data_IF_549359231114
#
_entry.id   IF_549359231114
#
_cell.length_a   1.000
_cell.length_b   1.000
_cell.length_c   1.000
_cell.angle_alpha   90.00
_cell.angle_beta   90.00
_cell.angle_gamma   90.00
#
_symmetry.space_group_name_H-M   'P 1'
#
loop_
_entity.id
_entity.type
_entity.pdbx_description
1 polymer ?
#
# COMPACT_ATOMS: atom_id res chain seq x y z
N UNK A 1 -3.19 -22.39 -4.39
CA UNK A 1 -2.23 -21.10 -4.10
C UNK A 1 -1.28 -21.49 -5.34
N UNK A 2 -2.19 -20.21 -6.54
CA UNK A 2 -1.44 -19.98 -7.63
C UNK A 2 -1.50 -18.54 -8.04
N UNK A 3 -2.09 -17.27 -7.11
CA UNK A 3 -3.29 -16.34 -7.34
C UNK A 3 -1.38 -15.65 -7.35
N UNK A 4 -0.31 -15.69 -6.68
CA UNK A 4 0.69 -13.86 -6.37
C UNK A 4 0.96 -14.05 -7.41
N UNK A 5 1.30 -14.98 -8.32
CA UNK A 5 2.35 -14.88 -9.73
C UNK A 5 1.31 -14.33 -10.43
N UNK A 6 -0.22 -14.96 -11.08
CA UNK A 6 -0.60 -13.98 -11.69
C UNK A 6 -0.86 -12.29 -11.41
N UNK A 7 -1.54 -12.19 -9.93
CA UNK A 7 -1.27 -10.67 -9.37
C UNK A 7 -0.42 -10.25 -9.65
N UNK A 8 1.09 -10.08 -9.35
CA UNK A 8 2.30 -9.48 -9.55
C UNK A 8 2.46 -9.43 -10.87
N UNK A 9 2.13 -10.02 -11.96
CA UNK A 9 2.55 -10.18 -13.45
C UNK A 9 1.59 -8.99 -13.68
N UNK A 10 0.07 -8.77 -13.77
CA UNK A 10 -1.01 -8.00 -13.93
C UNK A 10 -0.74 -6.62 -13.61
N UNK A 11 0.34 -6.71 -12.30
CA UNK A 11 0.56 -5.04 -11.61
C UNK A 11 1.88 -4.56 -12.45
N UNK A 12 2.65 -5.55 -12.74
CA UNK A 12 4.13 -5.26 -13.67
C UNK A 12 3.67 -4.72 -15.06
N UNK A 13 2.42 -5.59 -15.72
CA UNK A 13 2.49 -5.13 -17.15
C UNK A 13 1.40 -4.01 -17.29
N UNK A 14 1.04 -3.61 -16.01
CA UNK A 14 0.14 -2.10 -15.45
C UNK A 14 -1.11 -2.84 -16.12
N UNK A 15 -1.63 -4.15 -16.24
CA UNK A 15 -2.95 -4.10 -16.24
C UNK A 15 -3.78 -4.11 -15.13
N UNK A 16 -2.99 -3.69 -13.73
CA UNK A 16 -4.17 -3.17 -12.74
C UNK A 16 -2.91 -2.50 -12.16
N UNK A 17 -3.46 -0.75 -11.35
CA UNK A 17 -2.26 0.31 -11.49
C UNK A 17 -2.82 0.16 -9.96
N UNK A 18 -2.53 -0.25 -9.11
CA UNK A 18 -2.18 -0.61 -7.38
C UNK A 18 -1.70 0.73 -6.68
N UNK A 19 -1.12 1.52 -7.34
CA UNK A 19 -0.36 2.93 -6.81
C UNK A 19 -1.07 3.77 -6.38
N UNK A 20 -2.56 3.93 -6.86
CA UNK A 20 -3.19 5.13 -6.86
C UNK A 20 -4.05 4.67 -5.66
N UNK A 21 -4.26 3.50 -4.66
CA UNK A 21 -4.43 2.80 -3.57
C UNK A 21 -4.12 3.21 -2.29
N UNK A 22 -2.52 3.69 -3.10
CA UNK A 22 -1.53 4.30 -1.69
C UNK A 22 -1.98 5.56 -1.40
N UNK A 23 -2.94 6.38 -0.40
CA UNK A 23 -3.07 7.53 0.04
C UNK A 23 -2.79 8.39 0.90
N UNK A 24 -1.57 7.38 1.92
CA UNK A 24 -0.85 7.97 2.69
C UNK A 24 0.60 6.96 2.80
N UNK A 25 2.04 7.76 2.58
CA UNK A 25 3.38 7.15 2.93
C UNK A 25 4.04 7.92 4.28
N UNK A 26 4.61 6.91 5.13
CA UNK A 26 5.05 7.42 6.03
C UNK A 26 6.90 6.56 6.59
N UNK A 27 7.95 7.60 6.68
CA UNK A 27 8.84 7.22 6.94
C UNK A 27 8.75 5.90 7.91
N UNK A 28 10.03 4.96 8.32
CA UNK A 28 9.27 4.60 9.17
C UNK A 28 9.73 4.76 10.53
N UNK A 29 10.61 5.70 10.73
CA UNK A 29 10.72 6.63 12.49
C UNK A 29 9.53 7.45 12.51
N UNK A 30 7.91 7.29 11.83
CA UNK A 30 6.97 7.70 11.85
C UNK A 30 5.86 6.60 11.61
N UNK A 31 6.62 5.51 12.17
CA UNK A 31 5.47 4.05 11.83
C UNK A 31 3.75 4.29 13.25
N UNK A 32 4.35 5.56 14.40
CA UNK A 32 3.07 5.01 15.03
C UNK A 32 2.35 6.35 14.53
N UNK A 33 2.48 7.16 14.16
CA UNK A 33 1.60 8.21 13.22
C UNK A 33 1.12 7.42 12.16
N UNK A 34 1.69 6.58 11.35
CA UNK A 34 1.19 5.46 10.34
C UNK A 34 -0.04 4.85 10.85
N UNK A 35 0.51 4.03 12.10
CA UNK A 35 -0.87 3.45 12.87
C UNK A 35 -2.18 4.05 12.97
N UNK A 36 -1.91 4.99 13.21
CA UNK A 36 -2.73 6.11 14.22
C UNK A 36 -3.77 6.72 12.57
N UNK A 37 -2.64 6.94 11.32
CA UNK A 37 -3.66 7.17 10.22
C UNK A 37 -4.83 5.96 9.77
N UNK A 38 -4.08 5.10 9.43
CA UNK A 38 -4.84 3.54 9.59
C UNK A 38 -5.75 3.46 10.63
N UNK A 39 -5.58 3.58 11.38
CA UNK A 39 -7.00 3.42 12.08
C UNK A 39 -7.80 4.39 12.57
N UNK A 40 -7.92 5.75 12.10
CA UNK A 40 -8.65 6.32 11.94
C UNK A 40 -9.61 6.37 10.96
N UNK A 41 -8.92 5.09 9.87
CA UNK A 41 -9.52 5.37 8.19
C UNK A 41 -9.83 6.49 7.48
N UNK A 42 -8.41 7.01 7.70
CA UNK A 42 -8.40 8.41 6.85
C UNK A 42 -7.34 7.87 5.62
N UNK A 43 -7.87 7.98 4.35
CA UNK A 43 -7.44 7.16 3.21
C UNK A 43 -7.56 5.53 2.96
N UNK A 44 -7.24 4.95 1.93
CA UNK A 44 -7.60 3.95 1.53
C UNK A 44 -6.62 3.07 1.94
N UNK A 45 -4.96 3.25 1.81
CA UNK A 45 -3.84 2.33 2.23
C UNK A 45 -2.87 3.14 2.35
N UNK A 46 -2.20 3.13 3.50
CA UNK A 46 -1.12 3.34 4.23
C UNK A 46 0.31 2.06 3.70
N UNK A 47 1.24 3.09 3.45
CA UNK A 47 2.59 2.40 3.92
C UNK A 47 3.67 2.79 4.25
N UNK A 48 4.39 2.23 5.01
CA UNK A 48 5.52 2.36 5.72
C UNK A 48 6.60 2.64 5.08
N UNK A 49 7.67 3.16 4.72
CA UNK A 49 8.79 3.08 3.71
C UNK A 49 10.10 2.68 4.22
N UNK A 50 10.94 2.11 4.29
CA UNK A 50 12.42 2.18 4.98
C UNK A 50 12.99 3.26 5.76
#
# INVERSE_FOLDING_TARGET
KHTYPRAIQMVQNGIVDVRSLVTHRFPLSEFKAAFETAKKRDGLKVVIEP
#
